data_IF_030403977513
#
_entry.id   IF_030403977513
#
_cell.length_a   1.000
_cell.length_b   1.000
_cell.length_c   1.000
_cell.angle_alpha   90.00
_cell.angle_beta   90.00
_cell.angle_gamma   90.00
#
_symmetry.space_group_name_H-M   'P 1'
#
loop_
_entity.id
_entity.type
_entity.pdbx_description
1 polymer ?
#
# COMPACT_ATOMS: atom_id res chain seq x y z
N UNK A 1 -11.21 8.47 3.34
CA UNK A 1 -11.92 8.08 2.41
C UNK A 1 -11.30 6.76 1.81
N UNK A 2 -11.69 5.86 1.04
CA UNK A 2 -11.77 4.46 0.50
C UNK A 2 -10.05 4.00 0.18
N UNK A 3 -9.46 5.39 -0.34
CA UNK A 3 -8.02 5.38 -0.84
C UNK A 3 -7.52 5.19 0.55
N UNK A 4 -7.32 5.93 1.74
CA UNK A 4 -6.28 5.72 2.97
C UNK A 4 -6.58 4.79 3.24
N UNK A 5 -8.02 4.04 3.19
CA UNK A 5 -8.22 3.02 4.39
C UNK A 5 -7.65 1.60 3.65
N UNK A 6 -7.40 1.61 2.03
CA UNK A 6 -6.76 0.78 1.24
C UNK A 6 -5.17 0.59 1.68
N UNK A 7 -4.52 2.08 1.37
CA UNK A 7 -3.16 2.25 1.91
C UNK A 7 -2.61 1.79 3.41
N UNK A 8 -4.30 1.57 4.27
CA UNK A 8 -3.58 1.36 5.63
C UNK A 8 -3.51 -0.06 5.70
N UNK A 9 -4.45 -1.11 5.40
CA UNK A 9 -4.49 -1.83 4.45
C UNK A 9 -3.15 -2.61 4.37
N UNK A 10 -3.04 -2.08 3.08
CA UNK A 10 -1.48 -2.48 2.47
C UNK A 10 -0.24 -2.50 3.34
N UNK A 11 -0.62 -1.10 3.91
CA UNK A 11 1.09 -0.91 4.74
C UNK A 11 0.92 -2.07 6.09
N UNK A 12 -0.07 -2.33 6.65
CA UNK A 12 -0.38 -3.75 7.90
C UNK A 12 0.25 -4.55 6.90
N UNK A 13 -0.23 -5.60 5.68
CA UNK A 13 0.31 -6.36 5.22
C UNK A 13 1.53 -7.07 4.57
N UNK A 14 1.39 -5.28 4.21
CA UNK A 14 3.24 -5.48 3.77
C UNK A 14 4.66 -5.66 5.02
N UNK A 15 3.89 -5.33 6.42
CA UNK A 15 4.92 -5.35 7.51
C UNK A 15 4.47 -6.42 8.27
N UNK A 16 3.75 -7.27 7.15
CA UNK A 16 3.52 -8.54 8.15
C UNK A 16 4.35 -9.87 7.27
N UNK A 17 5.17 -9.27 5.97
CA UNK A 17 5.73 -9.86 5.05
C UNK A 17 4.80 -10.73 3.85
N UNK A 18 3.45 -10.04 3.41
CA UNK A 18 2.63 -10.88 2.24
C UNK A 18 3.00 -9.97 0.72
N UNK A 19 3.04 -10.77 0.32
CA UNK A 19 3.73 -10.00 -1.20
C UNK A 19 2.59 -9.45 -1.65
N UNK A 20 2.84 -8.94 -2.55
CA UNK A 20 2.29 -8.09 -3.50
C UNK A 20 1.00 -8.30 -4.25
N UNK A 21 1.50 -9.52 -4.65
CA UNK A 21 0.28 -10.11 -5.82
C UNK A 21 -0.45 -10.71 -4.21
N UNK A 22 -0.63 -10.89 -3.10
CA UNK A 22 -1.42 -12.04 -2.14
C UNK A 22 -1.96 -10.22 -1.71
N UNK A 23 -1.68 -8.97 -1.90
CA UNK A 23 -2.47 -7.65 -1.42
C UNK A 23 -3.42 -7.63 -2.13
N UNK A 24 -3.23 -7.78 -3.24
CA UNK A 24 -3.85 -6.81 -4.34
C UNK A 24 -4.89 -8.25 -4.54
N UNK A 25 -4.80 -9.34 -4.34
CA UNK A 25 -5.92 -10.55 -4.24
C UNK A 25 -6.75 -10.27 -3.23
N UNK A 26 -6.23 -9.58 -1.69
CA UNK A 26 -6.73 -9.81 -0.54
C UNK A 26 -7.74 -8.63 -0.74
N UNK A 27 -7.14 -7.36 -1.54
CA UNK A 27 -8.15 -6.19 -1.68
C UNK A 27 -8.54 -6.18 -2.66
N UNK A 28 -8.54 -7.33 -3.53
CA UNK A 28 -9.31 -6.74 -5.15
C UNK A 28 -9.00 -5.72 -5.53
N UNK A 29 -8.14 -5.43 -5.49
CA UNK A 29 -7.44 -4.52 -7.03
C UNK A 29 -6.27 -5.05 -7.57
N UNK A 30 -5.84 -4.18 -8.61
CA UNK A 30 -4.86 -4.72 -9.48
C UNK A 30 -3.83 -4.63 -8.82
N UNK A 31 -2.26 -4.96 -9.21
CA UNK A 31 -1.30 -5.42 -9.34
C UNK A 31 -0.26 -4.21 -9.23
N UNK A 32 -1.12 -3.30 -10.41
CA UNK A 32 -0.45 -1.78 -10.72
C UNK A 32 -1.12 -1.04 -9.57
N UNK A 33 -1.80 -1.27 -8.85
CA UNK A 33 -2.36 -0.10 -7.99
C UNK A 33 -1.86 -0.27 -6.64
N UNK A 34 -1.38 -1.65 -5.72
CA UNK A 34 -0.80 -1.83 -5.12
C UNK A 34 0.67 -1.52 -4.96
N UNK A 35 1.54 -1.89 -6.42
CA UNK A 35 3.11 -2.16 -6.34
C UNK A 35 3.78 -1.01 -6.13
N UNK A 36 2.85 0.24 -6.43
CA UNK A 36 3.97 1.95 -6.25
C UNK A 36 3.47 2.03 -4.68
N UNK A 37 2.52 1.75 -4.19
CA UNK A 37 2.51 1.92 -2.51
C UNK A 37 3.56 0.65 -2.07
N UNK A 38 3.06 -0.46 -2.13
CA UNK A 38 4.21 -1.38 -1.50
C UNK A 38 5.58 -0.86 -1.73
N UNK A 39 5.80 -0.15 -2.93
CA UNK A 39 7.57 0.01 -2.82
C UNK A 39 7.54 1.13 -2.05
N UNK A 40 7.02 2.15 -1.77
CA UNK A 40 6.97 2.94 -1.12
C UNK A 40 7.45 3.00 0.55
N UNK A 41 6.09 1.77 0.99
CA UNK A 41 6.70 1.57 2.01
C UNK A 41 7.45 0.28 2.16
N UNK A 42 8.28 -0.54 1.27
CA UNK A 42 9.60 -1.19 1.33
C UNK A 42 10.71 -0.15 1.80
N UNK A 43 10.95 0.45 1.03
CA UNK A 43 11.78 1.95 0.97
C UNK A 43 11.69 2.54 2.14
N UNK A 44 11.18 2.95 2.86
CA UNK A 44 11.12 3.49 4.18
C UNK A 44 9.01 3.20 5.15
N UNK A 45 9.53 2.30 5.74
CA UNK A 45 8.52 1.33 6.42
C UNK A 45 7.33 2.53 7.75
N UNK A 46 8.21 3.46 7.71
CA UNK A 46 7.53 4.80 8.49
C UNK A 46 6.81 5.92 7.94
N UNK A 47 7.21 5.55 6.87
CA UNK A 47 5.85 6.14 5.67
C UNK A 47 4.67 6.56 6.61
N UNK A 48 4.23 7.62 6.62
CA UNK A 48 2.74 7.77 6.95
C UNK A 48 1.64 7.30 5.90
N UNK A 49 0.61 7.28 6.39
CA UNK A 49 -0.77 7.29 5.27
C UNK A 49 -1.13 8.56 4.96
N UNK A 50 -1.05 9.68 5.15
CA UNK A 50 -1.15 10.71 4.64
C UNK A 50 0.14 10.67 3.17
N UNK A 51 1.36 10.42 4.01
CA UNK A 51 3.04 10.60 2.79
C UNK A 51 1.97 9.91 1.78
N UNK A 52 1.83 9.00 1.91
CA UNK A 52 1.65 7.79 0.54
C UNK A 52 0.94 8.22 0.12
N UNK A 53 -0.39 8.48 0.52
CA UNK A 53 -1.43 9.45 -0.23
C UNK A 53 -1.05 10.41 -0.72
N UNK A 54 -0.57 11.65 -0.41
CA UNK A 54 0.36 12.79 -1.37
C UNK A 54 0.90 12.54 -2.17
N UNK A 55 2.10 11.00 -2.26
CA UNK A 55 3.04 10.73 -3.45
C UNK A 55 2.11 9.98 -4.71
N UNK A 56 1.26 8.99 -4.00
CA UNK A 56 -0.06 8.27 -5.70
C UNK A 56 -0.61 9.69 -5.89
N UNK A 57 -1.13 10.77 -4.63
CA UNK A 57 -2.44 11.31 -5.87
C UNK A 57 -1.72 12.85 -6.55
N UNK A 58 -0.50 12.79 -6.72
CA UNK A 58 -0.01 14.02 -7.60
C UNK A 58 -0.69 13.89 -8.72
#
# INVERSE_FOLDING_TARGET
GEIKSKISLIQKKSQRGDSVEKIADDLMEDIQFIQPIYEIIKQNPTTTIEEIYQIINK
#
